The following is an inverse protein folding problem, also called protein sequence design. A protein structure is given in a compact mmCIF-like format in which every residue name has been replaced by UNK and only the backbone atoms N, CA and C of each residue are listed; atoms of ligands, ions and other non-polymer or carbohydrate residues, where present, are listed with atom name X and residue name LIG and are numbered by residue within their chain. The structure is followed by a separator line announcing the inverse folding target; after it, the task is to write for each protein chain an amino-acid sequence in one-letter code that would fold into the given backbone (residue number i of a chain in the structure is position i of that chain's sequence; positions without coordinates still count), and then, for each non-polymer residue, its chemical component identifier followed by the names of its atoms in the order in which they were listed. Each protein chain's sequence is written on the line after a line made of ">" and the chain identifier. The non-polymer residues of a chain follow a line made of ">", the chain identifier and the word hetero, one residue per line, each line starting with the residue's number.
data_IF_790706803142
#
_entry.id   IF_790706803142
#
_cell.length_a   1.000
_cell.length_b   1.000
_cell.length_c   1.000
_cell.angle_alpha   90.00
_cell.angle_beta   90.00
_cell.angle_gamma   90.00
#
_symmetry.space_group_name_H-M   'P 1'
#
loop_
_entity.id
_entity.type
_entity.pdbx_description
1 polymer ?
#
# COMPACT_ATOMS: atom_id res chain seq x y z
N UNK A 1 39.44 -23.98 14.50
CA UNK A 1 39.84 -25.08 14.44
C UNK A 1 38.45 -26.14 14.20
N UNK A 2 37.84 -26.14 12.82
CA UNK A 2 36.68 -26.43 12.45
C UNK A 2 36.90 -27.92 12.35
N UNK A 3 36.63 -28.96 12.78
CA UNK A 3 37.15 -30.56 12.80
C UNK A 3 35.85 -30.99 11.25
N UNK A 4 36.63 -31.02 10.48
CA UNK A 4 35.48 -30.97 9.10
C UNK A 4 35.31 -32.76 9.21
N UNK A 5 34.12 -33.32 10.38
CA UNK A 5 33.52 -34.32 10.25
C UNK A 5 33.24 -35.49 9.11
N UNK A 6 33.78 -36.27 9.32
CA UNK A 6 33.02 -37.23 8.51
C UNK A 6 31.10 -37.69 8.42
N UNK A 7 31.17 -38.19 7.11
CA UNK A 7 29.32 -38.15 7.17
C UNK A 7 29.02 -39.70 8.00
N UNK A 8 30.13 -40.71 8.31
CA UNK A 8 29.96 -41.80 8.94
C UNK A 8 30.23 -41.24 10.39
N UNK A 9 30.96 -40.11 10.76
CA UNK A 9 31.24 -40.05 12.01
C UNK A 9 29.83 -38.77 12.82
N UNK A 10 29.46 -38.58 11.76
CA UNK A 10 28.02 -37.53 12.14
C UNK A 10 26.54 -39.17 12.29
N UNK A 11 26.61 -39.58 11.16
CA UNK A 11 25.72 -41.04 11.11
C UNK A 11 25.61 -41.80 12.87
N UNK A 12 26.64 -41.99 13.25
CA UNK A 12 27.33 -42.51 14.45
C UNK A 12 27.23 -41.82 15.43
N UNK A 13 27.29 -40.39 15.42
CA UNK A 13 26.75 -39.37 16.44
C UNK A 13 25.17 -39.19 16.79
N UNK A 14 24.55 -39.29 15.56
CA UNK A 14 23.06 -39.04 15.76
C UNK A 14 22.24 -40.49 16.45
N UNK A 15 22.89 -41.82 16.32
CA UNK A 15 22.95 -42.99 16.24
C UNK A 15 23.20 -42.69 18.02
N UNK A 16 24.15 -42.35 18.46
CA UNK A 16 24.03 -42.59 20.04
C UNK A 16 23.59 -40.94 20.89
N UNK A 17 23.09 -40.25 20.20
CA UNK A 17 22.18 -38.96 20.52
C UNK A 17 20.79 -39.59 20.65
N UNK A 18 20.50 -40.54 19.86
CA UNK A 18 18.92 -41.11 19.61
C UNK A 18 18.63 -41.76 20.85
N UNK A 19 19.56 -43.09 21.06
CA UNK A 19 19.79 -43.99 22.03
C UNK A 19 19.76 -43.46 23.29
N UNK A 20 20.35 -42.07 23.69
CA UNK A 20 20.40 -41.48 25.03
C UNK A 20 18.93 -40.65 25.14
N UNK A 21 18.78 -40.66 24.08
CA UNK A 21 17.27 -39.49 24.12
C UNK A 21 16.22 -40.62 24.71
N UNK A 22 16.44 -42.02 24.05
CA UNK A 22 15.79 -42.45 24.42
C UNK A 22 15.47 -43.50 25.88
N UNK A 23 17.06 -43.56 26.38
CA UNK A 23 17.10 -43.67 28.11
C UNK A 23 16.72 -42.58 28.47
N UNK A 24 16.99 -41.05 28.19
CA UNK A 24 16.00 -40.33 29.37
C UNK A 24 14.55 -40.52 29.28
N UNK A 25 13.87 -40.76 28.14
CA UNK A 25 12.44 -40.87 28.11
C UNK A 25 12.05 -41.98 28.97
N UNK A 26 12.70 -43.33 29.15
CA UNK A 26 12.61 -44.19 29.76
C UNK A 26 12.35 -43.49 31.27
N UNK A 27 13.47 -43.11 31.58
CA UNK A 27 13.39 -42.24 32.98
C UNK A 27 12.70 -41.28 33.35
N UNK A 28 12.11 -40.40 32.28
CA UNK A 28 10.87 -39.91 32.27
C UNK A 28 9.35 -40.47 32.74
N UNK A 29 9.99 -41.60 31.95
CA UNK A 29 8.36 -42.60 31.91
C UNK A 29 8.39 -42.76 33.69
N UNK A 30 9.18 -43.00 33.99
CA UNK A 30 9.23 -43.17 35.93
C UNK A 30 8.91 -42.15 36.40
N UNK A 31 9.61 -41.07 36.72
CA UNK A 31 9.66 -39.83 37.15
C UNK A 31 9.42 -38.59 36.11
N UNK A 32 8.04 -38.54 35.71
CA UNK A 32 7.96 -37.33 34.74
C UNK A 32 8.02 -35.87 35.00
N UNK A 33 7.61 -35.49 36.24
CA UNK A 33 7.89 -34.12 37.02
C UNK A 33 9.49 -33.97 36.64
N UNK A 34 10.06 -34.62 36.61
CA UNK A 34 12.02 -34.23 36.47
C UNK A 34 12.41 -33.07 35.91
N UNK A 35 12.90 -32.07 36.31
CA UNK A 35 12.94 -31.31 35.50
C UNK A 35 14.13 -31.12 34.62
N UNK A 36 15.08 -32.04 35.42
CA UNK A 36 16.77 -31.97 34.61
C UNK A 36 16.49 -33.03 33.85
N UNK A 37 15.69 -34.17 33.69
CA UNK A 37 15.89 -34.81 32.65
C UNK A 37 14.36 -34.55 31.01
N UNK A 38 13.63 -33.11 31.80
CA UNK A 38 13.20 -32.44 30.69
C UNK A 38 13.42 -31.77 30.21
N UNK A 39 14.88 -30.83 30.45
CA UNK A 39 15.84 -30.06 29.91
C UNK A 39 16.70 -30.84 29.07
N UNK A 40 17.71 -31.75 29.60
CA UNK A 40 18.49 -32.66 28.35
C UNK A 40 17.60 -33.71 27.43
N UNK A 41 16.44 -33.65 28.06
CA UNK A 41 15.59 -34.19 26.09
C UNK A 41 15.38 -33.31 25.66
N UNK A 42 15.43 -32.15 25.73
CA UNK A 42 15.10 -31.18 24.34
C UNK A 42 16.45 -30.59 24.37
N UNK A 43 17.35 -30.10 24.98
CA UNK A 43 19.06 -30.09 24.66
C UNK A 43 18.96 -30.99 23.41
N UNK A 44 18.92 -32.70 23.88
CA UNK A 44 19.54 -33.81 23.03
C UNK A 44 18.88 -33.39 21.70
N UNK A 45 17.09 -33.45 21.69
CA UNK A 45 16.48 -32.91 20.40
C UNK A 45 17.40 -31.98 19.74
N UNK A 46 17.37 -31.05 20.02
CA UNK A 46 18.10 -29.30 19.19
C UNK A 46 19.37 -30.27 18.65
N UNK A 47 20.54 -30.82 19.15
CA UNK A 47 21.48 -31.24 18.58
C UNK A 47 21.52 -32.94 17.80
N UNK A 48 20.34 -33.29 17.94
CA UNK A 48 19.74 -34.47 16.55
C UNK A 48 19.67 -33.86 15.32
N UNK A 49 18.54 -32.36 15.68
CA UNK A 49 18.23 -32.06 14.78
C UNK A 49 19.42 -31.32 13.74
N UNK A 50 20.06 -30.87 14.66
CA UNK A 50 21.48 -29.77 13.63
C UNK A 50 22.35 -30.50 13.45
N UNK A 51 22.43 -32.27 13.99
CA UNK A 51 23.60 -33.17 13.37
C UNK A 51 22.53 -33.59 12.07
N UNK A 52 21.28 -33.84 12.35
CA UNK A 52 21.07 -34.75 10.69
C UNK A 52 20.80 -33.27 9.49
N UNK A 53 20.52 -32.08 10.13
CA UNK A 53 20.78 -30.86 9.17
C UNK A 53 22.21 -30.57 8.69
N UNK A 54 23.25 -31.15 8.93
CA UNK A 54 24.62 -31.27 8.91
C UNK A 54 24.82 -32.38 8.10
N UNK A 55 24.23 -33.26 7.94
CA UNK A 55 24.42 -34.72 7.19
C UNK A 55 23.97 -34.79 5.69
N UNK A 56 22.37 -33.99 6.41
CA UNK A 56 21.71 -33.76 4.87
C UNK A 56 22.18 -32.24 3.60
N UNK A 57 23.35 -31.64 4.60
CA UNK A 57 24.45 -30.43 3.73
C UNK A 57 24.74 -31.10 3.52
N UNK A 58 25.63 -32.23 3.67
CA UNK A 58 27.02 -33.23 3.47
C UNK A 58 26.61 -33.79 2.46
N UNK A 59 25.82 -34.35 2.46
CA UNK A 59 24.90 -35.83 1.15
C UNK A 59 24.65 -34.90 0.20
N UNK A 60 23.94 -33.38 0.32
CA UNK A 60 23.49 -32.96 -0.79
C UNK A 60 25.02 -32.09 -1.44
N UNK A 61 26.22 -31.48 -0.86
CA UNK A 61 27.02 -30.96 -1.43
C UNK A 61 28.04 -32.70 -2.07
N UNK A 62 28.05 -33.68 -1.66
CA UNK A 62 28.54 -34.59 -2.29
C UNK A 62 27.87 -34.97 -3.77
N UNK A 63 26.43 -34.85 -3.65
CA UNK A 63 25.67 -34.97 -4.81
C UNK A 63 25.87 -33.84 -5.94
N UNK A 64 26.32 -32.57 -5.76
CA UNK A 64 26.34 -31.28 -6.21
C UNK A 64 27.33 -31.52 -7.70
N UNK A 65 28.66 -32.79 -7.64
CA UNK A 65 29.67 -32.67 -8.24
C UNK A 65 29.19 -33.15 -10.00
N UNK A 66 27.69 -34.00 -10.26
CA UNK A 66 27.52 -34.93 -11.40
C UNK A 66 26.13 -34.25 -11.56
N UNK A 67 25.93 -33.77 -12.83
CA UNK A 67 25.13 -33.43 -14.17
C UNK A 67 23.68 -32.71 -13.82
N UNK A 68 23.53 -32.55 -14.56
CA UNK A 68 22.21 -31.02 -14.95
C UNK A 68 21.29 -31.86 -15.86
N UNK A 69 20.12 -30.99 -15.73
CA UNK A 69 18.94 -31.66 -16.39
C UNK A 69 17.89 -32.86 -15.75
N UNK A 70 16.54 -32.31 -15.46
CA UNK A 70 15.54 -33.22 -15.52
C UNK A 70 15.16 -34.30 -14.31
N UNK A 71 14.08 -33.21 -13.07
CA UNK A 71 13.01 -33.80 -12.98
C UNK A 71 12.59 -34.89 -11.73
N UNK A 72 12.20 -35.15 -10.81
CA UNK A 72 10.82 -35.37 -10.06
C UNK A 72 10.89 -36.53 -9.66
N UNK A 73 9.97 -36.35 -8.52
CA UNK A 73 9.72 -37.56 -6.95
C UNK A 73 10.43 -38.14 -6.17
N UNK A 74 10.18 -38.59 -4.72
CA UNK A 74 9.44 -38.84 -3.67
C UNK A 74 10.56 -38.91 -2.40
N UNK A 75 10.06 -39.17 -1.41
CA UNK A 75 8.58 -38.28 -0.45
C UNK A 75 9.09 -37.81 0.69
N UNK A 76 9.32 -37.02 1.04
CA UNK A 76 8.38 -36.84 2.86
C UNK A 76 7.51 -35.92 3.06
N UNK A 77 6.56 -35.90 4.46
CA UNK A 77 5.28 -35.25 4.51
C UNK A 77 5.23 -33.58 4.13
N UNK A 78 5.86 -32.99 3.08
CA UNK A 78 6.16 -31.43 2.68
C UNK A 78 4.48 -30.73 2.48
N UNK A 79 4.28 -29.98 3.33
CA UNK A 79 3.35 -29.03 2.87
C UNK A 79 3.34 -28.36 1.73
N UNK A 80 3.28 -28.91 0.32
CA UNK A 80 2.97 -27.98 -0.60
C UNK A 80 2.78 -26.73 -1.12
N UNK A 81 3.15 -25.87 -0.05
CA UNK A 81 3.31 -24.48 -0.27
C UNK A 81 3.30 -23.87 -1.76
N UNK A 82 2.14 -23.64 -2.11
CA UNK A 82 1.57 -23.68 -3.72
C UNK A 82 1.88 -21.75 -3.98
N UNK A 83 2.23 -21.04 -2.80
CA UNK A 83 2.81 -19.66 -2.82
C UNK A 83 3.82 -19.60 -1.75
N UNK A 84 4.54 -18.83 -2.06
CA UNK A 84 6.47 -18.74 -0.89
C UNK A 84 5.86 -17.28 -0.12
N UNK A 85 6.40 -17.20 1.11
CA UNK A 85 6.83 -15.90 1.40
C UNK A 85 7.82 -14.85 0.43
N UNK A 86 7.30 -13.67 0.49
CA UNK A 86 8.06 -12.95 -0.53
C UNK A 86 7.30 -12.66 -1.98
N UNK A 87 6.42 -13.87 -2.40
CA UNK A 87 5.87 -13.81 -3.17
C UNK A 87 4.61 -12.62 -3.89
N UNK A 88 4.62 -12.14 -5.00
CA UNK A 88 3.03 -11.33 -5.13
C UNK A 88 2.40 -12.13 -5.73
N UNK A 89 0.51 -12.27 -5.26
CA UNK A 89 0.04 -12.66 -5.56
C UNK A 89 -1.22 -12.32 -5.90
N UNK A 90 -2.56 -12.52 -6.45
CA UNK A 90 -4.06 -12.27 -6.83
C UNK A 90 -4.88 -12.87 -5.72
N UNK A 91 -5.32 -11.78 -4.55
CA UNK A 91 -6.07 -12.52 -3.46
C UNK A 91 -7.38 -12.20 -3.78
N UNK A 92 -8.60 -12.84 -3.42
CA UNK A 92 -10.23 -13.10 -3.56
C UNK A 92 -10.58 -12.20 -2.22
N UNK A 93 -10.52 -10.95 -2.21
CA UNK A 93 -11.76 -9.98 -1.08
C UNK A 93 -13.08 -9.88 -2.10
N UNK A 94 -14.13 -10.25 -0.89
CA UNK A 94 -15.58 -9.81 -1.69
C UNK A 94 -15.71 -10.34 -3.18
N UNK A 95 -15.25 -10.81 -3.57
CA UNK A 95 -15.83 -11.40 -4.88
C UNK A 95 -15.07 -10.75 -5.94
N UNK A 96 -14.06 -9.93 -5.99
CA UNK A 96 -13.05 -9.31 -6.25
C UNK A 96 -11.40 -9.60 -6.03
N UNK A 97 -10.69 -9.92 -6.85
CA UNK A 97 -9.11 -9.93 -6.92
C UNK A 97 -8.13 -8.90 -7.04
N UNK A 98 -7.64 -8.44 -5.92
CA UNK A 98 -6.65 -7.87 -5.18
C UNK A 98 -5.49 -8.26 -5.52
N UNK A 99 -4.48 -6.98 -5.81
CA UNK A 99 -3.33 -7.52 -5.74
C UNK A 99 -2.73 -7.43 -4.41
N UNK A 100 -1.82 -8.84 -3.99
CA UNK A 100 -1.25 -9.09 -2.55
C UNK A 100 0.07 -9.38 -2.78
N UNK A 101 0.82 -9.65 -1.49
CA UNK A 101 2.27 -9.66 -1.23
C UNK A 101 2.06 -11.14 0.03
N UNK A 102 2.38 -11.94 -0.42
CA UNK A 102 2.36 -13.12 0.52
C UNK A 102 3.47 -12.80 1.66
N UNK A 103 3.06 -12.24 2.99
CA UNK A 103 3.86 -11.84 4.54
C UNK A 103 4.26 -13.37 5.12
N UNK A 104 3.78 -14.42 5.38
CA UNK A 104 3.91 -15.36 5.92
C UNK A 104 2.66 -16.73 5.75
N UNK A 105 3.28 -17.78 5.36
CA UNK A 105 2.35 -19.25 5.52
C UNK A 105 2.91 -19.90 7.21
N UNK A 106 1.36 -20.34 7.70
CA UNK A 106 1.11 -20.80 8.77
C UNK A 106 1.20 -22.69 8.58
N UNK A 107 2.12 -22.98 9.73
CA UNK A 107 1.66 -24.53 9.86
C UNK A 107 0.17 -25.68 9.41
N UNK A 108 -0.73 -24.49 9.37
CA UNK A 108 -2.04 -25.04 8.90
C UNK A 108 -2.09 -24.51 7.49
N UNK A 109 -1.74 -23.97 6.75
CA UNK A 109 -1.41 -24.05 5.06
C UNK A 109 -2.13 -22.95 5.01
N UNK A 110 -2.19 -21.57 5.85
CA UNK A 110 -2.98 -20.77 5.72
C UNK A 110 -2.08 -19.34 5.52
N UNK A 111 -2.41 -18.38 4.55
CA UNK A 111 -1.17 -17.31 3.84
C UNK A 111 -1.96 -15.74 4.92
N UNK A 112 -1.14 -15.68 5.50
CA UNK A 112 -0.88 -14.13 5.62
C UNK A 112 -0.60 -13.61 4.37
N UNK A 113 -1.16 -12.77 4.19
CA UNK A 113 -1.12 -11.56 2.87
C UNK A 113 -1.33 -10.44 3.03
N UNK A 114 -0.80 -9.48 2.34
CA UNK A 114 -0.97 -8.20 2.82
C UNK A 114 -1.32 -7.23 1.34
N UNK A 115 -2.41 -6.68 1.11
CA UNK A 115 -2.67 -6.36 0.46
C UNK A 115 -2.30 -4.80 -0.13
N UNK A 116 -1.95 -4.53 -1.44
CA UNK A 116 -1.69 -3.78 -2.00
C UNK A 116 -2.62 -2.82 -1.90
N UNK A 117 -2.11 -1.58 -1.64
CA UNK A 117 -3.44 -0.10 -2.06
C UNK A 117 -4.13 0.36 -0.26
N UNK A 118 -4.27 -1.01 -0.31
CA UNK A 118 -5.35 -0.75 1.09
C UNK A 118 -4.26 -1.05 2.48
N UNK A 119 -3.18 -1.40 2.24
CA UNK A 119 -1.98 -1.68 3.65
C UNK A 119 -2.78 -2.93 4.34
N UNK A 120 -3.37 -3.55 4.19
CA UNK A 120 -4.40 -3.99 5.58
C UNK A 120 -4.03 -6.04 5.06
N UNK A 121 -3.69 -6.16 6.20
CA UNK A 121 -3.54 -8.09 5.83
C UNK A 121 -4.51 -8.64 6.59
N UNK A 122 -4.43 -9.78 5.93
CA UNK A 122 -6.00 -10.94 5.74
C UNK A 122 -4.90 -12.45 6.01
N UNK A 123 -5.11 -13.14 6.69
CA UNK A 123 -5.06 -14.89 6.65
C UNK A 123 -6.15 -15.77 5.58
N UNK A 124 -5.49 -15.97 4.60
CA UNK A 124 -6.45 -16.17 3.43
C UNK A 124 -6.11 -17.85 3.34
N UNK A 125 -6.52 -19.11 2.63
CA UNK A 125 -6.49 -20.15 2.03
C UNK A 125 -5.80 -19.82 1.25
N UNK A 126 -5.64 -21.30 -0.20
CA UNK A 126 -4.77 -21.03 -1.36
C UNK A 126 -6.28 -21.19 -2.52
N UNK A 127 -7.33 -21.84 -2.04
CA UNK A 127 -8.36 -21.53 -2.93
C UNK A 127 -8.86 -20.08 -3.02
N UNK A 128 -8.46 -18.90 -2.32
CA UNK A 128 -8.18 -17.33 -2.55
C UNK A 128 -7.11 -16.73 -2.59
N UNK A 129 -6.15 -17.61 -3.13
CA UNK A 129 -5.37 -16.98 -3.59
C UNK A 129 -5.74 -17.53 -5.83
N UNK A 130 -4.34 -16.43 -6.13
CA UNK A 130 -3.90 -17.46 -7.42
C UNK A 130 -2.73 -16.40 -8.21
N UNK A 131 -1.87 -16.66 -8.70
CA UNK A 131 -0.65 -16.16 -9.25
C UNK A 131 -0.75 -15.19 -10.02
N UNK A 132 -0.31 -14.37 -10.04
CA UNK A 132 -0.09 -13.53 -11.06
C UNK A 132 0.24 -13.89 -12.21
N UNK A 133 -0.30 -13.52 -13.72
CA UNK A 133 -0.42 -14.09 -14.87
C UNK A 133 0.47 -12.82 -15.04
N UNK A 134 1.71 -12.98 -15.83
CA UNK A 134 3.16 -12.45 -16.60
C UNK A 134 3.39 -12.82 -17.78
N UNK A 135 3.20 -11.92 -18.92
CA UNK A 135 3.37 -11.77 -20.43
C UNK A 135 5.38 -11.76 -20.15
N UNK A 136 5.92 -12.66 -19.93
CA UNK A 136 7.50 -12.63 -20.22
C UNK A 136 7.98 -11.93 -21.11
N UNK A 137 7.81 -11.58 -22.47
CA UNK A 137 8.22 -10.66 -23.36
C UNK A 137 8.13 -9.61 -22.88
N UNK A 138 6.67 -9.20 -22.10
CA UNK A 138 6.65 -7.97 -22.23
C UNK A 138 7.03 -7.05 -20.44
N UNK A 139 6.91 -8.36 -19.93
CA UNK A 139 7.93 -8.00 -18.68
C UNK A 139 9.14 -7.96 -18.74
N UNK A 140 10.07 -8.55 -19.63
CA UNK A 140 11.48 -8.70 -20.00
C UNK A 140 11.73 -6.95 -20.83
N UNK A 141 10.78 -6.57 -21.47
CA UNK A 141 11.00 -4.92 -21.67
C UNK A 141 10.87 -3.84 -20.86
N UNK A 142 10.51 -4.31 -19.40
CA UNK A 142 10.55 -3.12 -18.32
C UNK A 142 12.51 -3.16 -18.13
N UNK A 143 12.47 -1.80 -17.77
CA UNK A 143 13.70 -2.05 -16.72
C UNK A 143 13.63 -2.75 -15.48
N UNK A 144 14.72 -3.27 -14.77
CA UNK A 144 14.26 -4.01 -13.20
C UNK A 144 14.27 -3.13 -12.69
N UNK A 145 13.69 -3.67 -11.06
CA UNK A 145 12.94 -2.78 -10.24
C UNK A 145 13.33 -1.99 -9.54
N UNK A 146 14.70 -1.94 -9.46
CA UNK A 146 15.68 -0.58 -8.72
C UNK A 146 15.93 0.19 -8.98
N UNK A 147 15.86 0.30 -10.81
CA UNK A 147 15.82 1.36 -12.13
C UNK A 147 14.51 2.23 -12.45
N UNK A 148 13.21 1.59 -11.86
CA UNK A 148 11.86 2.21 -11.99
C UNK A 148 12.10 3.20 -10.76
N UNK A 149 11.93 4.55 -11.07
CA UNK A 149 11.83 5.30 -10.27
C UNK A 149 11.12 6.45 -10.31
N UNK A 150 10.54 7.65 -9.62
CA UNK A 150 9.35 8.94 -9.46
C UNK A 150 9.74 9.47 -10.60
N UNK A 151 8.58 9.53 -11.78
CA UNK A 151 8.61 10.06 -12.84
C UNK A 151 8.44 9.53 -14.23
N UNK A 152 8.51 7.74 -13.62
CA UNK A 152 8.55 7.20 -14.76
C UNK A 152 7.59 6.99 -15.47
N UNK A 153 7.36 6.90 -16.86
CA UNK A 153 5.84 6.19 -17.68
C UNK A 153 6.43 4.61 -18.12
N UNK A 154 5.30 4.35 -17.78
CA UNK A 154 4.77 3.11 -18.11
C UNK A 154 3.21 2.84 -18.20
N UNK A 155 3.25 1.57 -18.50
CA UNK A 155 1.55 1.08 -18.47
C UNK A 155 1.41 -0.07 -16.87
N UNK A 156 -0.05 -0.53 -16.61
CA UNK A 156 -0.12 -0.53 -15.40
C UNK A 156 -1.56 -1.36 -15.73
N UNK A 157 -1.42 -2.74 -15.18
CA UNK A 157 -2.85 -3.36 -15.18
C UNK A 157 -3.49 -2.74 -13.95
N UNK A 158 -5.13 -2.57 -14.23
CA UNK A 158 -5.62 -1.92 -13.20
C UNK A 158 -6.70 -2.89 -12.62
N UNK A 159 -6.50 -3.35 -11.34
CA UNK A 159 -7.41 -4.93 -10.69
C UNK A 159 -8.80 -5.16 -10.95
N UNK A 160 -9.72 -4.10 -11.05
CA UNK A 160 -11.04 -3.98 -11.43
C UNK A 160 -11.43 -4.48 -12.63
N UNK A 161 -10.49 -4.60 -13.73
CA UNK A 161 -11.19 -4.57 -14.96
C UNK A 161 -10.02 -5.60 -15.89
N UNK A 162 -8.52 -5.97 -14.92
CA UNK A 162 -8.01 -6.09 -15.38
C UNK A 162 -7.06 -5.77 -16.52
N UNK A 163 -7.50 -4.76 -16.96
CA UNK A 163 -7.09 -3.61 -18.06
C UNK A 163 -5.67 -2.84 -17.94
N UNK A 164 -4.65 -3.16 -19.08
CA UNK A 164 -3.25 -2.06 -18.85
C UNK A 164 -3.81 -0.19 -19.06
N UNK A 165 -3.31 0.44 -18.17
CA UNK A 165 -3.70 2.00 -18.57
C UNK A 165 -2.62 2.75 -18.15
N UNK A 166 -1.91 3.74 -19.09
CA UNK A 166 -0.86 4.82 -19.18
C UNK A 166 -1.21 5.33 -17.89
N UNK A 167 0.26 4.99 -16.93
CA UNK A 167 0.95 5.64 -16.09
C UNK A 167 1.72 6.25 -15.66
N UNK A 168 2.13 6.68 -14.32
CA UNK A 168 2.92 7.33 -14.04
C UNK A 168 3.71 7.17 -12.81
N UNK A 169 4.49 6.55 -12.67
CA UNK A 169 5.12 6.14 -11.13
C UNK A 169 5.42 7.65 -10.10
N UNK A 170 4.98 7.69 -9.44
CA UNK A 170 4.50 8.96 -8.48
C UNK A 170 5.75 8.60 -7.12
N UNK A 171 5.74 7.36 -6.76
CA UNK A 171 6.58 6.67 -5.11
C UNK A 171 6.72 5.21 -5.75
N UNK A 172 8.17 4.78 -5.03
CA UNK A 172 8.52 3.50 -4.92
C UNK A 172 7.86 2.91 -3.36
N UNK A 173 7.11 2.05 -3.37
CA UNK A 173 6.99 1.60 -1.98
C UNK A 173 7.72 -0.01 -1.57
N UNK A 174 7.97 -0.44 -0.39
CA UNK A 174 8.72 -1.81 -0.56
C UNK A 174 8.22 -3.14 -0.87
N UNK A 175 6.51 -2.99 -1.42
CA UNK A 175 6.47 -4.20 -2.04
C UNK A 175 5.59 -3.65 -3.53
N UNK A 176 5.57 -2.57 -3.97
CA UNK A 176 5.73 -2.22 -5.46
C UNK A 176 5.74 -1.02 -5.73
N UNK A 177 4.84 -0.13 -6.36
CA UNK A 177 4.68 0.67 -7.23
C UNK A 177 3.39 1.69 -6.77
N UNK A 178 3.45 2.80 -6.88
CA UNK A 178 2.59 4.20 -6.28
C UNK A 178 2.02 4.41 -7.57
N UNK A 179 1.51 3.97 -8.61
CA UNK A 179 1.01 4.91 -10.29
C UNK A 179 0.10 5.91 -9.91
N UNK A 180 0.08 6.59 -10.70
CA UNK A 180 -0.84 7.84 -11.11
C UNK A 180 -0.86 7.20 -12.62
N UNK A 181 -2.82 7.12 -13.03
CA UNK A 181 -3.27 6.83 -13.99
C UNK A 181 -3.76 7.96 -14.76
N UNK A 182 -3.19 7.86 -16.13
CA UNK A 182 -3.39 9.22 -16.88
C UNK A 182 -4.65 9.72 -17.37
N UNK A 183 -5.92 8.38 -17.10
CA UNK A 183 -7.14 8.29 -17.71
C UNK A 183 -8.15 8.84 -16.88
N UNK A 184 -8.08 8.37 -15.49
CA UNK A 184 -9.07 8.96 -14.42
C UNK A 184 -8.54 9.70 -13.12
N UNK A 185 -6.74 10.15 -13.26
CA UNK A 185 -6.01 10.90 -12.19
C UNK A 185 -6.31 10.04 -10.89
N UNK A 186 -6.48 8.85 -10.44
CA UNK A 186 -6.48 8.27 -9.28
C UNK A 186 -5.00 7.46 -9.58
N UNK A 187 -4.76 7.68 -8.08
CA UNK A 187 -3.53 7.09 -7.38
C UNK A 187 -3.76 5.68 -7.19
N UNK A 188 -3.09 4.74 -7.56
CA UNK A 188 -2.94 2.94 -6.75
C UNK A 188 -1.54 2.66 -6.47
N UNK A 189 -1.79 1.77 -5.60
CA UNK A 189 -0.64 0.61 -5.90
C UNK A 189 -0.67 -0.50 -5.99
N UNK A 190 0.76 -0.87 -7.15
CA UNK A 190 0.41 -2.06 -7.79
C UNK A 190 1.96 -2.49 -7.63
N UNK A 191 1.59 -3.96 -8.07
CA UNK A 191 2.91 -4.67 -7.73
C UNK A 191 4.02 -5.01 -8.99
N UNK A 192 5.26 -5.05 -9.02
CA UNK A 192 5.92 -4.96 -10.85
C UNK A 192 5.26 -5.44 -11.51
N UNK A 193 4.74 -6.67 -11.62
CA UNK A 193 4.21 -7.77 -12.03
C UNK A 193 3.12 -7.39 -12.91
N UNK A 194 2.34 -6.44 -12.66
CA UNK A 194 1.46 -5.38 -12.86
C UNK A 194 1.87 -4.39 -14.47
N UNK A 195 3.11 -4.06 -13.92
CA UNK A 195 3.77 -2.75 -14.56
C UNK A 195 3.48 -3.36 -16.25
N UNK A 196 3.79 -2.86 -17.20
CA UNK A 196 4.20 -2.91 -18.36
C UNK A 196 5.34 -1.91 -19.26
N UNK A 197 5.96 -1.80 -20.13
CA UNK A 197 6.62 -0.91 -21.04
C UNK A 197 5.81 0.39 -20.93
N UNK A 198 6.04 1.53 -21.37
CA UNK A 198 5.30 2.63 -22.13
C UNK A 198 4.99 1.67 -23.92
N UNK A 199 3.83 1.39 -24.03
CA UNK A 199 3.82 0.81 -25.53
C UNK A 199 4.86 2.22 -26.34
N UNK A 200 5.30 2.28 -27.08
CA UNK A 200 5.32 2.88 -28.45
C UNK A 200 4.56 2.44 -29.31
N UNK A 201 3.43 3.54 -29.29
CA UNK A 201 2.77 3.66 -30.62
C UNK A 201 2.96 3.36 -31.62
N UNK A 202 2.69 2.27 -32.57
CA UNK A 202 2.38 1.86 -33.81
C UNK A 202 1.50 2.93 -34.19
N UNK A 203 2.02 3.41 -35.18
CA UNK A 203 0.83 4.81 -36.16
C UNK A 203 0.09 5.63 -35.78
N UNK A 204 0.80 7.27 -35.00
CA UNK A 204 -0.03 8.17 -36.01
C UNK A 204 1.65 9.14 -36.37
N UNK A 205 1.36 7.91 -37.84
CA UNK A 205 2.36 9.00 -38.85
C UNK A 205 1.82 10.02 -39.56
N UNK A 206 2.61 11.49 -39.07
CA UNK A 206 2.96 12.50 -40.01
C UNK A 206 4.00 13.23 -39.66
N UNK A 207 4.95 13.19 -40.76
CA UNK A 207 6.21 13.29 -40.86
C UNK A 207 6.70 14.58 -40.33
N UNK A 208 7.93 15.12 -40.10
CA UNK A 208 8.14 16.30 -39.53
C UNK A 208 8.21 17.65 -40.30
N UNK A 209 7.61 18.49 -40.11
CA UNK A 209 7.98 19.95 -40.53
C UNK A 209 8.82 21.04 -39.72
N UNK A 210 9.88 21.18 -40.26
CA UNK A 210 11.07 21.91 -40.12
C UNK A 210 10.46 23.34 -39.55
N UNK A 211 11.02 24.05 -38.97
CA UNK A 211 11.09 25.43 -38.74
C UNK A 211 11.96 25.84 -37.34
N UNK A 212 13.16 25.89 -37.75
CA UNK A 212 14.23 27.27 -37.19
C UNK A 212 13.74 28.52 -37.78
N UNK A 213 14.22 29.63 -37.01
CA UNK A 213 15.59 29.88 -36.70
C UNK A 213 14.66 31.59 -36.00
N UNK A 214 16.65 31.93 -35.33
CA UNK A 214 16.74 33.38 -34.57
C UNK A 214 15.43 33.87 -33.88
N UNK A 215 15.87 34.53 -32.41
CA UNK A 215 16.43 35.62 -31.91
C UNK A 215 16.42 36.67 -32.56
N UNK A 216 16.00 37.48 -31.22
CA UNK A 216 16.68 39.18 -31.01
C UNK A 216 17.02 39.29 -29.45
N UNK A 217 18.11 39.38 -28.94
CA UNK A 217 18.46 39.35 -27.41
C UNK A 217 17.72 40.93 -27.12
N UNK A 218 17.81 41.17 -25.63
CA UNK A 218 18.02 42.41 -24.82
C UNK A 218 18.19 42.12 -23.30
N UNK A 219 19.28 41.94 -22.62
CA UNK A 219 20.14 42.48 -21.14
C UNK A 219 19.21 42.71 -20.23
N UNK A 220 18.93 42.16 -19.02
CA UNK A 220 20.15 42.88 -18.27
C UNK A 220 20.41 42.20 -16.79
N UNK A 221 21.32 41.92 -16.15
CA UNK A 221 21.26 41.30 -14.96
C UNK A 221 20.74 41.92 -14.04
N UNK A 222 20.58 40.56 -12.61
CA UNK A 222 21.61 40.95 -11.81
C UNK A 222 21.64 39.38 -10.62
N UNK A 223 22.75 39.20 -10.36
CA UNK A 223 23.22 37.62 -9.53
C UNK A 223 23.73 38.00 -7.76
N UNK A 224 23.10 37.54 -6.61
CA UNK A 224 23.47 38.05 -5.44
C UNK A 224 23.06 36.47 -4.44
N UNK A 225 23.95 35.68 -3.52
CA UNK A 225 23.62 35.20 -3.09
C UNK A 225 22.93 34.61 -1.60
N UNK A 226 22.83 33.89 -1.19
CA UNK A 226 22.95 32.91 -0.09
C UNK A 226 21.69 32.47 1.43
N UNK A 227 21.35 31.67 1.83
CA UNK A 227 21.44 31.42 2.96
C UNK A 227 19.88 31.88 3.52
N UNK A 228 18.86 30.70 3.73
CA UNK A 228 18.89 30.59 5.17
C UNK A 228 18.10 28.96 5.41
N UNK A 229 18.74 27.88 6.27
CA UNK A 229 17.66 26.91 6.29
C UNK A 229 16.54 27.06 7.50
N UNK A 230 15.64 26.52 7.45
CA UNK A 230 14.62 26.29 8.24
C UNK A 230 13.67 24.97 7.84
N UNK A 231 13.98 23.64 9.12
CA UNK A 231 13.07 22.69 8.94
C UNK A 231 11.70 23.06 9.65
N UNK A 232 10.74 22.59 8.73
CA UNK A 232 9.16 22.81 8.73
C UNK A 232 9.11 21.09 8.99
N UNK A 233 8.15 20.78 10.21
CA UNK A 233 7.61 18.92 10.53
C UNK A 233 6.56 19.41 9.19
N UNK A 234 6.49 17.66 8.26
CA UNK A 234 5.18 18.08 7.59
C UNK A 234 4.02 16.91 8.50
N UNK A 235 2.88 17.54 7.75
CA UNK A 235 1.81 16.88 8.21
C UNK A 235 1.32 17.01 6.35
N UNK A 236 0.42 15.98 6.51
CA UNK A 236 -0.02 15.30 5.24
C UNK A 236 -1.05 16.23 4.64
N UNK A 237 -0.90 16.48 3.38
CA UNK A 237 -1.85 17.12 2.28
C UNK A 237 -3.18 16.79 2.30
N UNK A 238 -3.72 17.58 2.38
CA UNK A 238 -5.56 16.89 2.35
C UNK A 238 -5.69 16.76 0.98
N UNK A 239 -6.68 15.54 0.28
CA UNK A 239 -7.06 14.99 -0.92
C UNK A 239 -8.15 16.22 -1.72
N UNK A 240 -6.98 17.07 -2.36
CA UNK A 240 -7.59 17.55 -3.29
C UNK A 240 -8.03 16.68 -4.21
N UNK A 241 -9.68 17.07 -4.47
CA UNK A 241 -10.51 16.49 -5.71
C UNK A 241 -10.07 17.59 -6.92
N UNK A 242 -9.29 16.96 -7.83
CA UNK A 242 -9.38 17.91 -8.81
C UNK A 242 -10.76 18.28 -10.16
N UNK A 243 -11.43 19.14 -10.46
CA UNK A 243 -12.64 19.08 -11.37
C UNK A 243 -12.63 18.28 -12.06
N UNK A 244 -13.80 17.69 -12.84
CA UNK A 244 -14.27 16.82 -13.43
C UNK A 244 -13.77 17.54 -14.66
N UNK A 245 -12.80 17.72 -15.84
CA UNK A 245 -13.08 18.31 -17.17
C UNK A 245 -14.57 17.71 -17.96
N UNK A 246 -15.01 18.97 -18.59
CA UNK A 246 -16.04 18.92 -19.01
C UNK A 246 -15.73 17.97 -20.83
N UNK A 247 -16.08 17.08 -20.99
CA UNK A 247 -16.20 16.51 -22.39
C UNK A 247 -16.43 17.04 -23.91
N UNK A 248 -15.55 17.49 -24.61
CA UNK A 248 -15.40 17.81 -26.22
C UNK A 248 -16.78 17.08 -27.01
N UNK A 249 -17.49 16.15 -26.90
CA UNK A 249 -18.32 15.62 -27.14
C UNK A 249 -19.66 16.27 -27.38
N UNK A 250 -20.02 17.27 -25.95
CA UNK A 250 -20.99 18.16 -25.00
C UNK A 250 -20.93 19.26 -25.86
N UNK A 251 -20.00 20.09 -26.80
CA UNK A 251 -20.04 21.37 -27.53
C UNK A 251 -21.27 21.11 -28.07
N UNK A 252 -21.93 22.48 -28.44
CA UNK A 252 -22.82 22.65 -29.47
C UNK A 252 -22.58 22.96 -30.79
N UNK A 253 -22.32 21.99 -31.57
CA UNK A 253 -22.35 22.37 -32.87
C UNK A 253 -23.96 23.29 -33.42
N UNK A 254 -23.71 24.44 -34.90
CA UNK A 254 -24.67 24.92 -34.81
C UNK A 254 -25.80 24.11 -35.83
N UNK A 255 -25.43 23.01 -36.22
CA UNK A 255 -26.04 22.16 -36.95
C UNK A 255 -27.15 21.15 -36.35
N UNK A 256 -27.13 21.09 -34.75
CA UNK A 256 -28.20 20.05 -33.85
C UNK A 256 -29.24 21.04 -33.95
N UNK A 257 -30.89 20.05 -33.63
CA UNK A 257 -31.90 20.46 -33.53
C UNK A 257 -32.03 21.27 -31.80
N UNK A 258 -33.46 21.89 -31.84
CA UNK A 258 -33.06 22.66 -30.59
C UNK A 258 -32.92 21.71 -29.26
N UNK A 259 -33.55 20.91 -29.42
CA UNK A 259 -34.03 19.98 -28.25
C UNK A 259 -33.11 18.74 -27.87
N UNK A 260 -32.48 18.88 -28.65
CA UNK A 260 -30.54 18.45 -28.36
C UNK A 260 -29.46 19.20 -28.14
N UNK A 261 -29.96 20.64 -28.22
CA UNK A 261 -28.83 21.41 -27.61
C UNK A 261 -29.37 21.92 -26.30
N UNK A 262 -30.92 21.92 -26.27
CA UNK A 262 -31.06 21.94 -24.73
C UNK A 262 -30.55 20.59 -23.94
N UNK A 263 -30.59 19.10 -24.54
CA UNK A 263 -30.23 18.58 -23.57
C UNK A 263 -28.65 18.36 -23.13
N UNK A 264 -27.75 18.46 -24.70
CA UNK A 264 -26.37 19.18 -24.06
C UNK A 264 -26.03 19.78 -22.95
N UNK A 265 -27.18 20.96 -23.15
CA UNK A 265 -26.71 22.53 -22.18
C UNK A 265 -27.05 22.14 -20.77
N UNK A 266 -28.21 21.18 -20.78
CA UNK A 266 -28.73 20.73 -19.28
C UNK A 266 -27.86 20.02 -18.62
N UNK A 267 -27.13 19.06 -19.28
CA UNK A 267 -26.09 17.67 -18.74
C UNK A 267 -24.98 19.30 -18.36
N UNK A 268 -24.38 20.19 -19.70
CA UNK A 268 -23.19 20.72 -19.02
C UNK A 268 -23.55 21.82 -18.06
N UNK A 269 -24.46 22.10 -17.56
CA UNK A 269 -25.30 22.54 -16.12
C UNK A 269 -24.95 21.94 -15.18
N UNK A 270 -25.65 20.54 -14.97
CA UNK A 270 -25.54 19.77 -14.15
C UNK A 270 -23.65 19.25 -13.31
N UNK A 271 -23.36 19.47 -14.16
CA UNK A 271 -21.08 19.03 -14.36
C UNK A 271 -20.91 20.29 -13.71
N UNK A 272 -21.44 21.33 -14.24
CA UNK A 272 -20.74 22.59 -14.04
C UNK A 272 -21.39 22.86 -12.35
N UNK A 273 -22.18 22.59 -11.90
CA UNK A 273 -23.16 22.29 -11.04
C UNK A 273 -22.15 21.53 -9.74
N UNK A 274 -22.29 20.41 -10.14
CA UNK A 274 -21.30 19.43 -9.30
C UNK A 274 -19.84 19.62 -8.87
N UNK A 275 -18.91 20.29 -10.25
CA UNK A 275 -17.70 20.68 -9.99
C UNK A 275 -17.89 21.88 -9.16
N UNK A 276 -18.77 22.78 -9.28
CA UNK A 276 -19.06 23.73 -7.96
C UNK A 276 -19.24 23.30 -6.23
N UNK A 277 -20.21 22.22 -6.11
CA UNK A 277 -20.02 21.70 -4.97
C UNK A 277 -18.98 20.78 -4.40
N UNK A 278 -17.84 20.62 -5.48
CA UNK A 278 -16.50 19.58 -5.12
C UNK A 278 -15.93 20.86 -4.52
N UNK A 279 -15.89 22.01 -5.28
CA UNK A 279 -14.81 22.73 -5.12
C UNK A 279 -15.26 23.51 -3.72
N UNK A 280 -16.42 23.52 -3.39
CA UNK A 280 -17.13 23.98 -1.97
C UNK A 280 -16.45 23.35 -0.96
N UNK A 281 -16.54 21.65 -1.37
CA UNK A 281 -16.38 20.88 -0.53
C UNK A 281 -15.10 20.52 0.19
N UNK A 282 -14.31 20.46 -0.89
CA UNK A 282 -12.79 20.84 -1.46
C UNK A 282 -12.22 22.05 0.00
N UNK A 283 -12.84 23.13 -0.42
CA UNK A 283 -12.81 24.58 0.69
C UNK A 283 -13.22 24.29 2.07
N UNK A 284 -14.34 23.00 2.34
CA UNK A 284 -14.53 22.95 3.87
C UNK A 284 -13.24 22.24 4.14
N UNK A 285 -13.32 20.98 3.40
CA UNK A 285 -12.16 20.20 4.29
C UNK A 285 -11.06 20.89 4.46
N UNK A 286 -10.20 21.78 3.51
CA UNK A 286 -8.92 22.34 3.53
C UNK A 286 -9.44 23.40 4.96
N UNK A 287 -10.31 24.10 5.10
CA UNK A 287 -10.24 24.39 6.12
C UNK A 287 -10.61 23.71 7.43
N UNK A 288 -11.11 22.82 7.57
CA UNK A 288 -11.35 21.64 8.70
C UNK A 288 -9.73 21.09 9.13
N UNK A 289 -9.33 20.90 8.14
CA UNK A 289 -7.51 20.48 8.47
C UNK A 289 -6.66 21.34 8.97
N UNK A 290 -6.34 22.24 8.39
CA UNK A 290 -6.45 24.01 8.95
C UNK A 290 -7.08 24.23 10.28
N UNK A 291 -7.75 24.29 10.44
CA UNK A 291 -8.56 24.10 12.28
C UNK A 291 -8.07 23.36 12.88
N UNK A 292 -8.33 21.78 12.67
CA UNK A 292 -7.38 20.54 13.39
C UNK A 292 -5.88 20.79 13.56
N UNK A 293 -5.46 21.32 12.45
CA UNK A 293 -3.91 21.41 12.84
C UNK A 293 -3.23 22.66 13.63
N UNK A 294 -4.07 24.02 13.36
CA UNK A 294 -4.45 25.02 14.28
C UNK A 294 -4.71 24.38 15.87
N UNK A 295 -5.22 24.00 16.14
CA UNK A 295 -5.89 22.83 17.30
C UNK A 295 -4.39 22.32 17.75
N UNK A 296 -4.33 21.02 16.65
CA UNK A 296 -2.69 19.95 17.14
C UNK A 296 -1.82 21.29 17.80
N UNK A 297 -1.02 21.99 16.94
CA UNK A 297 -0.24 23.46 17.33
C UNK A 297 -0.47 23.78 18.66
N UNK A 298 -1.87 24.33 18.89
CA UNK A 298 -2.16 25.28 19.87
C UNK A 298 -1.95 24.44 21.14
N UNK A 299 -2.68 22.60 20.99
CA UNK A 299 -2.02 21.59 22.22
C UNK A 299 -0.47 21.91 22.68
N UNK A 300 0.11 21.73 21.20
CA UNK A 300 1.67 21.00 21.05
C UNK A 300 2.74 22.31 21.92
N UNK A 301 2.04 23.67 21.92
CA UNK A 301 2.54 25.19 22.22
C UNK A 301 2.46 24.83 23.82
N UNK A 302 1.82 23.75 24.28
CA UNK A 302 1.73 23.74 25.78
C UNK A 302 1.25 24.90 26.47
N UNK A 303 -0.10 25.39 26.69
CA UNK A 303 -0.50 26.70 27.16
C UNK A 303 0.19 25.95 28.93
N UNK A 304 0.44 26.56 29.09
CA UNK A 304 1.31 26.56 30.81
C UNK A 304 0.14 27.26 31.65
N UNK A 305 -0.71 26.66 32.74
CA UNK A 305 -1.31 26.93 33.55
C UNK A 305 -0.52 28.19 34.38
N UNK A 306 -1.08 29.12 33.94
CA UNK A 306 -1.21 30.76 35.04
C UNK A 306 -0.10 31.71 34.40
N UNK A 307 -0.32 31.99 33.16
CA UNK A 307 -0.22 32.93 32.54
C UNK A 307 -0.68 34.33 31.89
N UNK A 308 -1.57 34.91 32.71
CA UNK A 308 -2.89 36.23 32.53
C UNK A 308 -2.57 37.02 31.17
N UNK A 309 -3.37 36.26 29.88
CA UNK A 309 -4.07 37.00 28.97
C UNK A 309 -5.12 37.40 28.78
N UNK A 310 -5.50 38.30 28.61
CA UNK A 310 -6.82 39.33 29.20
C UNK A 310 -8.08 38.63 28.43
N UNK A 311 -8.45 37.51 28.42
CA UNK A 311 -9.77 36.93 27.49
C UNK A 311 -10.22 35.22 27.73
N UNK A 312 -9.46 34.55 29.35
CA UNK A 312 -9.96 33.63 29.58
C UNK A 312 -10.19 33.31 30.88
N UNK A 313 -11.39 34.40 30.74
CA UNK A 313 -12.47 34.28 32.32
C UNK A 313 -13.98 34.08 31.94
N UNK A 314 -14.39 33.48 32.02
CA UNK A 314 -15.54 32.78 31.57
C UNK A 314 -16.74 34.08 31.44
N UNK A 315 -17.33 34.38 30.37
CA UNK A 315 -18.04 35.61 29.85
C UNK A 315 -19.32 34.81 28.94
N UNK A 316 -20.68 34.98 28.95
CA UNK A 316 -21.43 34.41 28.11
C UNK A 316 -20.80 35.39 26.86
N UNK A 317 -20.78 35.14 25.48
CA UNK A 317 -20.35 35.87 24.52
C UNK A 317 -21.15 37.55 24.30
N UNK A 318 -20.63 38.27 24.29
CA UNK A 318 -21.12 39.54 24.17
C UNK A 318 -22.35 39.62 22.91
N UNK A 319 -22.63 38.71 22.13
CA UNK A 319 -23.68 38.59 21.15
C UNK A 319 -24.32 37.12 21.30
N UNK A 320 -24.09 36.89 22.21
CA UNK A 320 -25.15 35.41 23.12
C UNK A 320 -26.74 36.33 23.14
N UNK A 321 -27.75 35.81 22.22
CA UNK A 321 -28.93 36.77 22.91
C UNK A 321 -29.46 36.28 24.71
N UNK A 322 -29.89 36.94 25.45
CA UNK A 322 -30.31 36.84 26.60
C UNK A 322 -31.21 35.50 26.25
N UNK A 323 -31.10 34.48 27.48
CA UNK A 323 -32.45 33.34 27.45
C UNK A 323 -34.15 33.84 27.77
N UNK A 324 -34.51 35.07 27.63
CA UNK A 324 -35.66 35.86 27.46
C UNK A 324 -36.82 35.46 26.48
N UNK A 325 -37.99 35.27 26.97
CA UNK A 325 -38.53 34.80 26.02
C UNK A 325 -38.99 36.02 25.25
N UNK A 326 -38.98 37.18 25.13
CA UNK A 326 -38.72 38.11 24.63
C UNK A 326 -37.67 38.63 23.48
N UNK A 327 -36.31 37.57 23.25
CA UNK A 327 -35.26 38.12 22.96
C UNK A 327 -34.86 37.08 21.26
N UNK A 328 -35.97 37.74 20.52
CA UNK A 328 -35.82 37.31 18.76
C UNK A 328 -35.72 38.04 17.74
N UNK A 329 -33.99 38.68 17.77
CA UNK A 329 -33.39 38.94 16.66
C UNK A 329 -32.49 38.12 16.52
N UNK A 330 -32.66 36.58 16.15
CA UNK A 330 -31.40 35.47 15.16
C UNK A 330 -31.15 36.03 13.98
N UNK A 331 -30.29 36.34 13.03
CA UNK A 331 -29.34 36.21 12.00
C UNK A 331 -30.10 34.09 11.61
N UNK A 332 -30.84 34.13 11.07
CA UNK A 332 -31.23 32.86 10.15
C UNK A 332 -29.99 32.16 9.80
N UNK A 333 -29.70 31.22 10.77
CA UNK A 333 -28.50 30.60 9.66
C UNK A 333 -26.95 30.30 10.92
N UNK A 334 -26.87 31.20 11.78
CA UNK A 334 -25.39 31.13 12.71
C UNK A 334 -25.56 30.22 13.85
N UNK A 335 -27.07 29.71 14.02
CA UNK A 335 -27.14 28.13 14.78
C UNK A 335 -26.90 27.30 14.89
N UNK A 336 -26.76 27.19 13.40
CA UNK A 336 -26.16 25.24 12.98
C UNK A 336 -24.96 24.91 12.96
N UNK A 337 -24.66 24.62 14.03
CA UNK A 337 -23.47 24.07 14.36
C UNK A 337 -22.93 22.96 13.51
N UNK A 338 -21.61 22.84 13.64
CA UNK A 338 -20.63 22.18 12.51
C UNK A 338 -21.53 20.71 12.51
N UNK A 339 -22.27 19.84 11.82
CA UNK A 339 -22.79 18.86 11.68
C UNK A 339 -21.90 17.76 12.30
N UNK A 340 -22.10 16.97 13.17
CA UNK A 340 -21.24 15.91 14.03
C UNK A 340 -21.31 14.73 13.34
N UNK A 341 -20.35 14.82 12.41
CA UNK A 341 -19.90 13.38 11.47
C UNK A 341 -20.26 12.12 12.11
N UNK A 342 -21.44 11.55 12.11
CA UNK A 342 -20.90 9.58 12.57
C UNK A 342 -19.87 9.32 12.19
N UNK A 343 -19.15 8.57 12.53
CA UNK A 343 -17.88 7.91 12.31
C UNK A 343 -18.42 6.44 12.08
N UNK A 344 -18.65 6.07 10.79
CA UNK A 344 -19.55 5.02 10.22
C UNK A 344 -18.75 3.71 10.46
N UNK A 345 -17.81 3.55 11.07
CA UNK A 345 -16.87 2.84 11.66
C UNK A 345 -17.50 2.10 12.96
N UNK A 346 -18.54 2.87 13.78
CA UNK A 346 -19.24 2.47 15.57
C UNK A 346 -20.46 1.77 15.44
N UNK A 347 -20.73 1.22 14.12
CA UNK A 347 -22.14 0.45 14.41
C UNK A 347 -21.58 -0.78 14.63
N UNK A 348 -21.40 -1.30 15.98
CA UNK A 348 -21.77 -2.51 16.56
C UNK A 348 -22.71 -3.61 15.71
N UNK A 349 -22.85 -4.70 15.40
CA UNK A 349 -23.93 -5.34 14.97
C UNK A 349 -24.80 -5.66 16.81
N UNK A 350 -26.55 -5.65 16.48
CA UNK A 350 -27.33 -5.97 17.44
C UNK A 350 -27.62 -7.07 16.79
N UNK A 351 -27.35 -8.06 17.62
CA UNK A 351 -28.02 -9.03 17.53
C UNK A 351 -29.56 -9.32 17.94
N UNK A 352 -30.10 -10.15 16.69
CA UNK A 352 -31.22 -10.98 16.73
C UNK A 352 -31.35 -12.46 16.08
#
# INVERSE_FOLDING_TARGET
>A
MATDASLEELETRLVTFSEQLQNIHELLQSDPTNAEFLSIAKDLVEVITLTKETIDLKVNAASSTQVSELQKHQEAPTLELQFLPGSSVEALQQGVWYPAHVDSVTNDGSYNIKFLGFGTSAELKTNALRAIDVDTEEAAMLPAKELVSEGFRCQAKYYVDSKLYPCLVTKTTDLGFQVLFDSYGNSEEVPYEYLRPAASSPLSEVEPTTAQTHTTDTDDANATHAAAATATTKMAPAVIHKPIKIPENLQILPTDTEAEKERKRKRMRAIKSLNRHKNIDNERNIKQHDWKSFQHKAKKKGLKKGVSGVLSKRGSSMFASPDTVQGRVGVVGSGQGMTTFQDARSKKPKHA
#
